data_IF_131992603915
#
_entry.id   IF_131992603915
#
_cell.length_a   1.000
_cell.length_b   1.000
_cell.length_c   1.000
_cell.angle_alpha   90.00
_cell.angle_beta   90.00
_cell.angle_gamma   90.00
#
_symmetry.space_group_name_H-M   'P 1'
#
loop_
_entity.id
_entity.type
_entity.pdbx_description
1 polymer ?
#
# COMPACT_ATOMS: atom_id res chain seq x y z
N UNK A 1 13.39 11.62 -11.77
CA UNK A 1 13.76 10.62 -11.33
C UNK A 1 14.56 9.79 -11.61
N UNK A 2 15.82 9.54 -10.97
CA UNK A 2 16.46 8.67 -11.56
C UNK A 2 16.21 7.50 -12.11
N UNK A 3 16.68 6.27 -12.56
CA UNK A 3 16.36 5.02 -13.24
C UNK A 3 16.55 4.44 -11.40
N UNK A 4 17.48 4.82 -11.29
CA UNK A 4 17.66 3.97 -9.50
C UNK A 4 16.27 4.35 -8.38
N UNK A 5 15.78 5.64 -8.32
CA UNK A 5 15.10 6.05 -7.71
C UNK A 5 13.70 5.55 -8.04
N UNK A 6 13.32 5.18 -9.73
CA UNK A 6 12.31 4.61 -10.41
C UNK A 6 12.35 2.80 -9.92
N UNK A 7 13.17 2.50 -9.50
CA UNK A 7 12.97 0.96 -9.49
C UNK A 7 13.12 0.88 -8.14
N UNK A 8 13.56 2.05 -6.91
CA UNK A 8 13.05 1.66 -5.84
C UNK A 8 11.24 1.79 -5.39
N UNK A 9 11.03 2.46 -6.54
CA UNK A 9 9.80 2.97 -5.82
C UNK A 9 8.63 1.93 -6.76
N UNK A 10 9.07 1.21 -8.03
CA UNK A 10 8.34 0.10 -8.41
C UNK A 10 8.04 -1.09 -6.90
N UNK A 11 9.51 -1.47 -6.38
CA UNK A 11 9.40 -2.02 -4.96
C UNK A 11 8.55 -1.82 -4.15
N UNK A 12 8.44 -0.42 -3.63
CA UNK A 12 7.48 0.21 -2.61
C UNK A 12 6.47 -0.33 -2.73
N UNK A 13 5.93 0.35 -4.51
CA UNK A 13 4.96 -0.05 -5.20
C UNK A 13 4.19 -1.28 -4.71
N UNK A 14 4.75 -2.34 -4.84
CA UNK A 14 4.83 -3.50 -4.92
C UNK A 14 4.75 -4.07 -3.39
N UNK A 15 5.46 -3.70 -2.86
CA UNK A 15 5.03 -3.75 -0.87
C UNK A 15 4.01 -3.18 -0.58
N UNK A 16 3.32 -1.90 -0.83
CA UNK A 16 2.34 -1.71 -0.59
C UNK A 16 0.94 -1.67 -0.87
N UNK A 17 0.98 -2.28 -2.22
CA UNK A 17 0.14 -3.52 -2.41
C UNK A 17 -0.30 -5.07 -1.98
N UNK A 18 1.04 -5.64 -1.34
CA UNK A 18 1.35 -6.80 -0.74
C UNK A 18 0.32 -6.55 0.47
N UNK A 19 0.47 -5.23 1.31
CA UNK A 19 -0.28 -4.92 2.57
C UNK A 19 -1.26 -4.73 2.19
N UNK A 20 -1.28 -3.70 1.27
CA UNK A 20 -3.21 -3.54 0.82
C UNK A 20 -4.16 -5.07 1.27
N UNK A 21 -3.66 -5.67 0.21
CA UNK A 21 -4.02 -7.09 -0.33
C UNK A 21 -4.02 -7.68 0.67
N UNK A 22 -2.98 -8.40 2.16
CA UNK A 22 -3.19 -8.67 3.72
C UNK A 22 -4.77 -7.62 3.96
N UNK A 23 -4.31 -6.49 4.31
CA UNK A 23 -5.57 -5.56 5.29
C UNK A 23 -7.07 -5.94 4.30
N UNK A 24 -7.01 -6.05 3.08
CA UNK A 24 -8.50 -6.52 2.27
C UNK A 24 -8.63 -8.29 2.94
N UNK A 25 -7.29 -8.53 2.82
CA UNK A 25 -7.98 -10.38 3.19
C UNK A 25 -8.53 -10.32 4.50
N UNK A 26 -7.85 -9.56 5.25
CA UNK A 26 -7.64 -9.93 6.60
C UNK A 26 -9.81 -8.50 7.15
N UNK A 27 -9.90 -7.98 6.34
CA UNK A 27 -10.80 -7.47 6.36
C UNK A 27 -12.03 -8.21 6.04
N UNK A 28 -11.92 -9.13 4.96
CA UNK A 28 -12.93 -10.38 4.16
C UNK A 28 -12.67 -11.01 5.47
N UNK A 29 -11.48 -11.89 5.89
CA UNK A 29 -11.72 -12.47 7.19
C UNK A 29 -12.15 -12.20 8.37
N UNK A 30 -13.20 -13.05 9.15
CA UNK A 30 -14.11 -12.58 10.28
C UNK A 30 -12.98 -12.21 11.45
N UNK A 31 -11.65 -12.05 11.01
CA UNK A 31 -10.64 -11.65 12.72
C UNK A 31 -9.99 -10.32 12.45
N UNK A 32 -10.68 -9.89 13.00
CA UNK A 32 -10.40 -8.23 13.43
C UNK A 32 -8.86 -8.01 14.48
N UNK A 33 -8.45 -9.05 15.04
CA UNK A 33 -7.21 -8.97 15.54
C UNK A 33 -6.23 -9.20 14.34
N UNK A 34 -6.55 -9.87 13.30
CA UNK A 34 -5.62 -9.75 12.12
C UNK A 34 -5.56 -8.60 11.21
N UNK A 35 -6.96 -8.07 11.16
CA UNK A 35 -7.13 -6.50 10.33
C UNK A 35 -6.42 -5.49 11.05
N UNK A 36 -6.58 -5.09 12.58
CA UNK A 36 -6.45 -4.08 13.62
C UNK A 36 -4.19 -4.40 13.04
N UNK A 37 -3.60 -5.44 13.23
CA UNK A 37 -2.52 -5.72 12.74
C UNK A 37 -2.34 -5.23 11.53
N UNK A 38 -2.42 -5.82 10.30
CA UNK A 38 -2.17 -5.73 9.14
C UNK A 38 -2.27 -3.88 8.69
N UNK A 39 -3.67 -3.55 9.43
CA UNK A 39 -3.97 -1.63 9.13
C UNK A 39 -2.91 -1.10 9.65
N UNK A 40 -2.49 -1.50 10.89
CA UNK A 40 -1.38 -0.88 10.96
C UNK A 40 0.10 -0.78 10.65
N UNK A 41 0.48 -1.86 10.02
CA UNK A 41 1.47 -2.15 9.33
C UNK A 41 1.16 -1.64 7.73
N UNK A 42 0.27 -1.35 7.46
CA UNK A 42 -0.16 -0.41 6.31
C UNK A 42 0.33 0.99 6.55
N UNK A 43 -0.49 1.43 7.54
CA UNK A 43 -0.13 2.48 8.35
C UNK A 43 1.45 3.34 8.08
N UNK A 44 1.85 2.53 9.05
CA UNK A 44 3.24 2.80 9.37
C UNK A 44 4.51 2.80 8.24
N UNK A 45 3.97 1.69 6.71
CA UNK A 45 4.44 1.64 6.05
C UNK A 45 4.25 2.80 5.17
N UNK A 46 3.24 3.67 4.82
CA UNK A 46 2.69 5.18 4.24
C UNK A 46 3.51 6.07 4.92
N UNK A 47 3.29 6.10 6.13
CA UNK A 47 3.89 6.97 6.99
C UNK A 47 5.53 7.34 6.90
N UNK A 48 6.48 5.96 6.77
CA UNK A 48 7.78 6.07 6.28
C UNK A 48 7.61 6.54 5.19
N UNK A 49 7.24 6.11 4.30
CA UNK A 49 7.11 6.58 3.03
C UNK A 49 6.67 7.93 2.35
N UNK A 50 5.62 8.28 3.19
CA UNK A 50 5.57 10.11 3.36
C UNK A 50 7.23 10.58 3.58
N UNK A 51 7.74 10.30 4.46
CA UNK A 51 8.74 10.70 5.17
C UNK A 51 9.96 10.72 4.77
N UNK A 52 9.97 9.39 3.04
CA UNK A 52 10.95 9.13 2.49
C UNK A 52 10.58 10.23 1.04
N UNK A 53 9.88 10.38 0.97
CA UNK A 53 9.38 11.18 -0.36
C UNK A 53 9.61 11.86 -0.23
N UNK A 54 8.72 12.48 1.02
CA UNK A 54 8.45 14.10 1.01
C UNK A 54 6.47 14.31 0.81
N UNK A 55 6.21 13.51 0.53
CA UNK A 55 4.18 13.43 0.02
C UNK A 55 3.70 13.05 1.04
N UNK A 56 2.76 13.65 1.22
CA UNK A 56 1.47 13.60 2.07
C UNK A 56 1.27 11.96 2.50
N UNK A 57 0.61 11.19 3.68
CA UNK A 57 -0.35 10.19 3.70
C UNK A 57 -1.25 9.87 2.73
N UNK A 58 -1.52 10.72 2.83
CA UNK A 58 -2.63 11.07 1.93
C UNK A 58 -3.03 10.58 0.45
N UNK A 59 -1.97 11.37 -0.11
CA UNK A 59 -1.90 10.98 -1.81
C UNK A 59 -1.02 9.43 -1.51
N UNK A 60 -0.13 9.05 -0.76
CA UNK A 60 0.33 7.88 -1.05
C UNK A 60 -1.02 6.65 -1.16
N UNK A 61 -1.57 6.90 -0.10
CA UNK A 61 -2.37 6.23 0.30
C UNK A 61 -3.38 6.41 -1.19
N UNK A 62 -4.14 7.71 -1.70
CA UNK A 62 -4.97 6.94 -2.90
C UNK A 62 -3.71 6.80 -4.00
N UNK A 63 -3.25 6.56 -3.91
CA UNK A 63 -2.18 6.36 -5.18
C UNK A 63 -2.24 4.73 -5.16
N UNK A 64 -1.96 4.72 -3.71
CA UNK A 64 -1.70 2.57 -3.94
C UNK A 64 -3.45 2.27 -3.59
N UNK A 65 -4.23 2.87 -3.36
CA UNK A 65 -5.99 2.18 -3.51
C UNK A 65 -5.71 2.61 -5.10
N UNK A 66 -5.64 3.53 -5.85
CA UNK A 66 -6.02 3.48 -7.26
C UNK A 66 -5.23 2.51 -7.72
N UNK A 67 -4.08 2.10 -7.43
CA UNK A 67 -3.19 1.00 -7.92
C UNK A 67 -3.69 -0.24 -7.81
N UNK A 68 -4.38 -0.59 -6.59
CA UNK A 68 -4.88 -1.68 -6.34
C UNK A 68 -6.14 -1.57 -7.02
N UNK A 69 -7.13 -0.70 -7.09
CA UNK A 69 -8.68 -0.73 -7.67
C UNK A 69 -7.72 -1.03 -9.09
N UNK A 70 -7.32 -0.14 -9.92
CA UNK A 70 -6.83 -0.98 -11.40
C UNK A 70 -6.30 -2.21 -11.63
N UNK A 71 -5.56 -3.10 -10.66
CA UNK A 71 -4.98 -4.29 -10.41
C UNK A 71 -6.29 -5.24 -10.07
N UNK A 72 -7.65 -5.07 -9.38
CA UNK A 72 -8.91 -6.16 -9.65
C UNK A 72 -9.61 -5.75 -10.33
N UNK A 73 -10.10 -4.29 -11.03
CA UNK A 73 -10.36 -4.23 -11.97
C UNK A 73 -10.10 -5.03 -13.22
N UNK A 74 -8.89 -4.82 -13.68
CA UNK A 74 -7.89 -6.00 -14.60
C UNK A 74 -8.26 -7.65 -14.67
N UNK A 75 -8.87 -7.86 -13.61
CA UNK A 75 -9.10 -9.62 -13.27
C UNK A 75 -10.63 -9.65 -14.03
N UNK A 76 -11.34 -9.08 -14.80
CA UNK A 76 -12.76 -9.17 -15.21
C UNK A 76 -12.23 -9.54 -16.93
#
# INVERSE_FOLDING_TARGET
MSEEQFKIWKQVEAKGLEKLEKVEKALASTEKEGFEEAHKDYCDFIEKLAETTGLTTGELDKHFTKLWAEKTEKKE
#
